data_IF_438053983598
#
_entry.id   IF_438053983598
#
_cell.length_a   1.000
_cell.length_b   1.000
_cell.length_c   1.000
_cell.angle_alpha   90.00
_cell.angle_beta   90.00
_cell.angle_gamma   90.00
#
_symmetry.space_group_name_H-M   'P 1'
#
loop_
_entity.id
_entity.type
_entity.pdbx_description
1 polymer ?
#
# COMPACT_ATOMS: atom_id res chain seq x y z
N UNK A 1 7.87 6.18 26.38
CA UNK A 1 8.15 4.81 25.64
C UNK A 1 6.60 4.50 25.10
N UNK A 2 7.04 3.56 23.52
CA UNK A 2 5.89 3.62 23.13
C UNK A 2 4.58 2.95 23.39
N UNK A 3 3.43 3.05 23.43
CA UNK A 3 2.30 2.03 24.11
C UNK A 3 2.24 0.78 23.15
N UNK A 4 1.66 -0.40 23.43
CA UNK A 4 1.99 -1.49 22.83
C UNK A 4 0.91 -0.99 21.94
N UNK A 5 0.23 -0.38 21.84
CA UNK A 5 -0.93 -0.07 20.66
C UNK A 5 -0.24 0.89 19.52
N UNK A 6 0.97 1.56 19.68
CA UNK A 6 1.31 2.92 18.95
C UNK A 6 1.88 1.59 18.21
N UNK A 7 3.20 0.89 18.79
CA UNK A 7 4.08 -0.18 18.18
C UNK A 7 2.86 -1.06 17.26
N UNK A 8 1.86 -1.55 17.10
CA UNK A 8 0.88 -2.33 16.62
C UNK A 8 0.67 -1.35 15.40
N UNK A 9 0.30 -0.58 15.45
CA UNK A 9 0.05 0.61 14.40
C UNK A 9 0.99 0.94 13.36
N UNK A 10 2.20 0.92 13.87
CA UNK A 10 3.48 1.10 13.31
C UNK A 10 3.97 -0.18 12.48
N UNK A 11 3.60 -1.46 12.61
CA UNK A 11 4.14 -2.38 12.13
C UNK A 11 2.94 -2.57 11.23
N UNK A 12 1.56 -2.01 11.16
CA UNK A 12 0.74 -2.18 10.45
C UNK A 12 1.04 -1.11 9.09
N UNK A 13 1.37 0.15 9.74
CA UNK A 13 1.69 1.28 8.88
C UNK A 13 3.02 0.20 7.83
N UNK A 14 3.84 -0.01 8.22
CA UNK A 14 5.20 -1.16 7.43
C UNK A 14 4.68 -1.97 6.71
N UNK A 15 3.56 -2.62 6.98
CA UNK A 15 3.31 -3.78 6.50
C UNK A 15 2.38 -3.66 5.64
N UNK A 16 1.25 -2.88 5.25
CA UNK A 16 0.87 -2.13 4.74
C UNK A 16 1.25 -1.37 3.40
N UNK A 17 2.40 -0.01 4.06
CA UNK A 17 2.60 0.78 2.74
C UNK A 17 4.05 -0.16 2.16
N UNK A 18 4.71 -1.04 2.48
CA UNK A 18 5.39 -2.08 1.51
C UNK A 18 5.02 -3.00 1.47
N UNK A 19 4.20 -3.40 1.37
CA UNK A 19 3.15 -4.61 0.72
C UNK A 19 2.81 -4.07 -0.47
N UNK A 20 1.92 -2.14 -0.10
CA UNK A 20 1.59 -1.39 -0.96
C UNK A 20 1.84 -0.98 -2.14
N UNK A 21 3.30 -1.08 -1.74
CA UNK A 21 4.61 -0.10 -2.37
C UNK A 21 4.84 -1.56 -3.61
N UNK A 22 5.11 -2.88 -3.07
CA UNK A 22 5.39 -3.68 -3.74
C UNK A 22 4.33 -4.45 -4.95
N UNK A 23 3.15 -4.26 -4.81
CA UNK A 23 1.68 -5.15 -5.35
C UNK A 23 1.97 -3.23 -6.66
N UNK A 24 2.04 -2.09 -6.35
CA UNK A 24 2.12 -0.90 -6.81
C UNK A 24 3.41 -0.77 -8.16
N UNK A 25 4.80 -1.58 -7.41
CA UNK A 25 5.85 -2.02 -8.73
C UNK A 25 5.29 -2.98 -9.57
N UNK A 26 4.83 -4.15 -8.89
CA UNK A 26 4.60 -5.19 -9.54
C UNK A 26 3.72 -4.83 -10.55
N UNK A 27 2.50 -4.18 -10.27
CA UNK A 27 1.40 -3.29 -11.38
C UNK A 27 1.93 -2.81 -12.29
N UNK A 28 2.69 -1.96 -11.95
CA UNK A 28 3.70 -1.22 -13.11
C UNK A 28 4.65 -2.22 -13.76
N UNK A 29 5.17 -3.11 -13.50
CA UNK A 29 6.08 -4.00 -14.55
C UNK A 29 5.28 -4.72 -15.29
N UNK A 30 4.02 -5.54 -14.73
CA UNK A 30 3.17 -6.17 -15.20
C UNK A 30 2.52 -5.80 -16.47
N UNK A 31 1.82 -4.51 -16.24
CA UNK A 31 1.81 -3.60 -17.16
C UNK A 31 2.17 -2.66 -17.89
N UNK A 32 3.92 -2.38 -17.98
CA UNK A 32 4.85 -2.58 -19.40
C UNK A 32 4.66 -4.08 -19.87
N UNK A 33 4.77 -4.98 -18.88
CA UNK A 33 4.87 -6.64 -20.07
C UNK A 33 3.39 -6.58 -20.61
N UNK A 34 2.41 -6.31 -20.57
CA UNK A 34 1.30 -6.23 -21.10
C UNK A 34 1.04 -5.33 -22.29
N UNK A 35 1.64 -4.29 -22.64
CA UNK A 35 2.31 -3.36 -23.50
C UNK A 35 3.07 -4.08 -24.21
N UNK A 36 3.99 -4.71 -23.77
CA UNK A 36 5.24 -5.21 -24.94
C UNK A 36 4.58 -6.50 -25.64
N UNK A 37 3.23 -7.49 -24.86
CA UNK A 37 2.41 -8.38 -25.59
C UNK A 37 1.68 -7.79 -26.68
N UNK A 38 1.10 -6.78 -26.38
CA UNK A 38 0.24 -5.61 -27.33
C UNK A 38 1.10 -5.55 -28.88
N UNK A 39 2.30 -5.16 -28.55
CA UNK A 39 2.85 -4.87 -29.64
C UNK A 39 3.39 -5.78 -30.44
N UNK A 40 3.48 -6.73 -30.32
CA UNK A 40 3.56 -8.11 -30.63
C UNK A 40 2.25 -8.87 -31.30
N UNK A 41 1.43 -8.23 -30.89
CA UNK A 41 -0.41 -8.82 -31.49
C UNK A 41 -0.55 -10.01 -30.46
N UNK A 42 -0.05 -10.25 -29.38
CA UNK A 42 -0.18 -11.77 -28.86
C UNK A 42 -1.51 -11.46 -27.73
N UNK A 43 -2.53 -12.31 -27.62
CA UNK A 43 -3.63 -12.62 -27.51
C UNK A 43 -3.90 -12.23 -25.90
N UNK A 44 -3.10 -12.82 -24.84
CA UNK A 44 -2.69 -12.45 -23.94
C UNK A 44 -2.86 -10.81 -23.01
N UNK A 45 -2.66 -9.53 -23.83
CA UNK A 45 -2.20 -8.44 -23.71
C UNK A 45 -2.93 -7.62 -23.30
N UNK A 46 -4.47 -7.91 -23.18
CA UNK A 46 -5.74 -7.40 -22.44
C UNK A 46 -5.72 -7.73 -20.88
N UNK A 47 -5.84 -9.23 -20.63
CA UNK A 47 -5.97 -9.52 -19.12
C UNK A 47 -4.12 -9.76 -18.57
N UNK A 48 -3.62 -9.57 -19.53
CA UNK A 48 -1.72 -8.93 -18.49
C UNK A 48 -2.18 -7.56 -17.97
N UNK A 49 -2.38 -6.74 -19.10
CA UNK A 49 -2.62 -5.42 -18.43
C UNK A 49 -3.68 -4.92 -17.38
N UNK A 50 -4.94 -5.75 -17.61
CA UNK A 50 -5.80 -5.28 -16.94
C UNK A 50 -5.21 -5.57 -15.60
N UNK A 51 -4.52 -6.79 -15.41
CA UNK A 51 -4.30 -7.48 -14.22
C UNK A 51 -3.55 -6.39 -13.30
N UNK A 52 -2.49 -5.84 -14.13
CA UNK A 52 -1.37 -5.06 -13.31
C UNK A 52 -1.68 -3.68 -13.15
N UNK A 53 -3.03 -3.25 -13.82
CA UNK A 53 -3.73 -2.25 -13.31
C UNK A 53 -4.60 -2.51 -12.16
N UNK A 54 -5.17 -3.98 -11.77
CA UNK A 54 -5.92 -4.21 -10.71
C UNK A 54 -4.56 -4.23 -9.65
N UNK A 55 -3.18 -4.80 -9.74
CA UNK A 55 -2.49 -4.47 -8.93
C UNK A 55 -2.64 -3.29 -8.58
N UNK A 56 -1.85 -2.53 -9.38
CA UNK A 56 -1.44 -1.12 -9.01
C UNK A 56 -2.64 -0.26 -8.12
N UNK A 57 -3.72 -0.11 -8.45
CA UNK A 57 -5.53 -0.07 -7.11
C UNK A 57 -5.09 -0.56 -5.99
N UNK A 58 -4.82 -1.65 -6.20
CA UNK A 58 -4.59 -2.62 -4.69
C UNK A 58 -3.51 -2.24 -4.00
N UNK A 59 -2.32 -1.79 -4.71
CA UNK A 59 -1.12 -1.57 -3.65
C UNK A 59 -1.48 0.28 -3.50
N UNK A 60 -1.81 0.81 -3.75
CA UNK A 60 -2.46 2.84 -3.71
C UNK A 60 -3.62 2.38 -2.61
N UNK A 61 -4.73 1.59 -2.73
CA UNK A 61 -5.63 1.62 -1.63
C UNK A 61 -4.45 1.03 0.14
N UNK A 62 -3.61 0.16 0.05
CA UNK A 62 -2.83 -0.23 0.51
C UNK A 62 -2.06 1.03 1.31
N UNK A 63 -1.55 1.73 0.31
CA UNK A 63 -0.76 2.45 1.05
C UNK A 63 -1.66 3.85 1.69
N UNK A 64 -2.75 4.05 1.09
CA UNK A 64 -3.81 4.91 1.77
C UNK A 64 -4.55 4.07 3.38
N UNK A 65 -4.05 2.96 3.42
CA UNK A 65 -4.75 2.30 4.76
C UNK A 65 -2.81 2.85 5.79
N UNK A 66 -2.12 2.08 5.21
CA UNK A 66 -0.99 2.55 6.20
C UNK A 66 -0.83 4.11 6.60
N UNK A 67 -1.09 4.64 5.54
CA UNK A 67 -0.83 6.16 6.02
C UNK A 67 -2.23 6.68 7.41
N UNK A 68 -3.21 6.01 7.15
CA UNK A 68 -4.32 6.16 8.15
C UNK A 68 -3.79 5.54 9.29
N UNK A 69 -3.29 4.45 9.47
CA UNK A 69 -2.35 3.95 10.79
C UNK A 69 -1.11 4.59 11.22
N UNK A 70 -0.66 5.20 10.57
CA UNK A 70 0.42 6.57 10.87
C UNK A 70 -0.25 7.65 11.32
N UNK A 71 -0.89 8.34 10.78
CA UNK A 71 -2.00 9.42 11.42
C UNK A 71 -2.42 8.74 12.80
N UNK A 72 -3.14 7.82 13.25
CA UNK A 72 -3.79 7.47 14.29
C UNK A 72 -2.43 6.59 15.04
N UNK A 73 -1.41 6.44 14.77
CA UNK A 73 -0.01 6.52 15.56
C UNK A 73 0.49 7.99 15.99
N UNK A 74 0.18 8.75 15.42
CA UNK A 74 0.29 10.61 15.64
C UNK A 74 0.00 11.07 16.66
N UNK A 75 -1.42 10.71 16.58
CA UNK A 75 -2.58 11.68 17.39
C UNK A 75 -2.53 10.74 18.24
N UNK A 76 -2.30 9.19 18.60
CA UNK A 76 -2.11 8.35 20.42
C UNK A 76 -1.27 9.08 20.96
N UNK A 77 0.18 9.38 20.07
CA UNK A 77 1.39 9.70 21.10
C UNK A 77 1.11 11.37 21.46
N UNK A 78 0.71 12.00 20.43
CA UNK A 78 -0.51 13.70 21.32
C UNK A 78 -0.77 13.75 22.16
N UNK A 79 -2.37 12.25 22.12
CA UNK A 79 -2.68 12.80 23.18
C UNK A 79 -2.31 12.14 24.68
N UNK A 80 -1.46 11.08 24.61
CA UNK A 80 -0.32 10.54 25.45
C UNK A 80 0.53 12.32 26.22
N UNK A 81 0.82 12.96 24.88
CA UNK A 81 1.75 14.14 25.42
C UNK A 81 0.74 14.84 26.32
N UNK A 82 -0.73 15.08 26.24
CA UNK A 82 -1.01 16.37 26.46
C UNK A 82 -1.78 15.09 28.00
N UNK A 83 -1.46 13.93 27.95
CA UNK A 83 -2.16 13.59 29.36
C UNK A 83 -3.65 13.60 29.16
N UNK A 84 -4.27 13.73 27.94
CA UNK A 84 -5.41 13.74 27.72
C UNK A 84 -5.92 11.77 27.25
N UNK A 85 -5.21 11.39 27.53
CA UNK A 85 -4.86 9.63 27.61
C UNK A 85 -5.80 9.20 28.86
N UNK A 86 -7.41 8.69 28.48
CA UNK A 86 -8.19 7.70 29.51
C UNK A 86 -7.38 6.31 29.70
#
# INVERSE_FOLDING_TARGET
MRTEREKKLITKYWLFGGGGAMLLGSGLATLLHGSKLKEVNADPWFWVSTGGFALIMSGISMIGDANRFRTMADVLKELDARGLKE
#
